data_IF_996975469710
#
_entry.id   IF_996975469710
#
_cell.length_a   1.000
_cell.length_b   1.000
_cell.length_c   1.000
_cell.angle_alpha   90.00
_cell.angle_beta   90.00
_cell.angle_gamma   90.00
#
_symmetry.space_group_name_H-M   'P 1'
#
loop_
_entity.id
_entity.type
_entity.pdbx_description
1 polymer ?
#
# COMPACT_ATOMS: atom_id res chain seq x y z
N UNK A 1 32.94 23.01 -18.41
CA UNK A 1 31.77 22.00 -17.88
C UNK A 1 32.48 22.23 -15.83
N UNK A 2 31.71 22.84 -15.41
CA UNK A 2 32.10 23.33 -13.95
C UNK A 2 31.72 22.49 -13.03
N UNK A 3 32.91 22.00 -12.23
CA UNK A 3 33.46 20.84 -11.20
C UNK A 3 32.11 21.21 -10.30
N UNK A 4 31.93 22.34 -10.18
CA UNK A 4 30.64 22.98 -8.54
C UNK A 4 29.24 22.02 -9.43
N UNK A 5 28.87 22.01 -10.54
CA UNK A 5 27.23 21.72 -10.60
C UNK A 5 27.68 19.78 -9.91
N UNK A 6 28.72 19.43 -10.30
CA UNK A 6 28.80 18.09 -9.98
C UNK A 6 29.19 17.88 -8.72
N UNK A 7 29.08 19.09 -7.51
CA UNK A 7 29.49 18.43 -6.63
C UNK A 7 28.10 19.29 -5.77
N UNK A 8 27.11 20.15 -6.12
CA UNK A 8 25.58 20.72 -5.43
C UNK A 8 24.91 21.29 -6.59
N UNK A 9 24.70 20.40 -7.58
CA UNK A 9 23.45 20.42 -8.46
C UNK A 9 22.58 19.37 -7.63
N UNK A 10 21.10 20.24 -8.30
CA UNK A 10 19.80 18.84 -7.96
C UNK A 10 20.74 17.53 -7.99
N UNK A 11 20.45 16.50 -6.97
CA UNK A 11 20.91 15.41 -6.69
C UNK A 11 20.89 14.47 -8.07
N UNK A 12 21.90 14.80 -8.73
CA UNK A 12 21.96 13.99 -10.15
C UNK A 12 21.54 12.50 -10.14
N UNK A 13 21.62 11.74 -11.16
CA UNK A 13 21.58 10.66 -11.01
C UNK A 13 23.28 10.10 -10.55
N UNK A 14 24.37 10.40 -10.46
CA UNK A 14 25.60 9.79 -10.04
C UNK A 14 25.24 9.87 -8.13
N UNK A 15 25.13 11.02 -7.71
CA UNK A 15 24.97 11.67 -6.50
C UNK A 15 24.24 10.56 -5.99
N UNK A 16 22.97 10.13 -5.96
CA UNK A 16 22.11 8.75 -5.90
C UNK A 16 22.66 7.40 -5.52
N UNK A 17 23.37 7.48 -6.68
CA UNK A 17 23.78 5.85 -6.95
C UNK A 17 25.18 6.02 -5.61
N UNK A 18 25.75 6.95 -6.02
CA UNK A 18 26.59 6.42 -4.37
C UNK A 18 26.16 7.18 -3.48
N UNK A 19 24.70 7.32 -2.74
CA UNK A 19 23.93 7.71 -1.58
C UNK A 19 23.86 5.89 -1.57
N UNK A 20 23.57 5.30 -2.70
CA UNK A 20 22.66 3.97 -2.54
C UNK A 20 23.62 3.46 -2.52
N UNK A 21 24.89 3.25 -2.85
CA UNK A 21 26.07 2.32 -2.52
C UNK A 21 26.80 2.20 -1.52
N UNK A 22 26.84 3.42 -0.52
CA UNK A 22 27.24 3.58 0.71
C UNK A 22 26.12 2.48 1.47
N UNK A 23 24.85 3.34 1.00
CA UNK A 23 23.81 2.46 1.83
C UNK A 23 23.97 0.43 1.55
N UNK A 24 24.01 0.14 0.37
CA UNK A 24 24.63 -1.36 0.28
C UNK A 24 25.59 -1.50 0.84
N UNK A 25 26.42 -1.03 0.70
CA UNK A 25 27.35 -1.24 2.01
C UNK A 25 27.54 -1.59 3.22
N UNK A 26 26.54 -0.78 3.82
CA UNK A 26 26.40 -0.30 5.57
C UNK A 26 25.13 -1.73 5.72
N UNK A 27 24.18 -1.68 5.20
CA UNK A 27 22.74 -2.57 5.18
C UNK A 27 23.21 -3.82 4.54
N UNK A 28 23.89 -4.30 3.34
CA UNK A 28 24.30 -5.25 2.36
C UNK A 28 23.07 -5.34 1.08
N UNK A 29 23.52 -5.78 0.20
CA UNK A 29 22.82 -5.70 -1.10
C UNK A 29 21.56 -6.95 -0.54
N UNK A 30 21.48 -7.67 0.39
CA UNK A 30 20.53 -8.38 0.25
C UNK A 30 19.57 -8.11 1.25
N UNK A 31 19.35 -7.08 2.00
CA UNK A 31 18.85 -6.74 2.98
C UNK A 31 17.52 -5.87 2.34
N UNK A 32 17.87 -4.85 1.21
CA UNK A 32 17.05 -3.81 0.64
C UNK A 32 16.08 -4.96 -0.05
N UNK A 33 16.22 -5.64 -1.36
CA UNK A 33 14.95 -6.89 -1.32
C UNK A 33 14.48 -7.41 -0.36
N UNK A 34 15.07 -7.99 0.81
CA UNK A 34 14.43 -8.56 2.56
C UNK A 34 13.32 -7.86 2.78
N UNK A 35 13.85 -6.44 2.76
CA UNK A 35 12.66 -5.53 3.79
C UNK A 35 11.64 -5.08 2.74
N UNK A 36 12.15 -5.49 1.28
CA UNK A 36 11.27 -4.83 0.23
C UNK A 36 9.85 -5.80 0.02
N UNK A 37 10.06 -7.12 -0.22
CA UNK A 37 9.50 -8.69 -0.04
C UNK A 37 8.50 -8.14 1.00
N UNK A 38 9.19 -8.11 2.47
CA UNK A 38 8.50 -8.05 3.79
C UNK A 38 7.40 -6.95 3.55
N UNK A 39 7.63 -5.76 3.00
CA UNK A 39 6.58 -4.73 3.39
C UNK A 39 5.76 -4.93 1.87
N UNK A 40 6.20 -5.10 0.97
CA UNK A 40 4.84 -5.90 -0.07
C UNK A 40 3.87 -7.06 0.24
N UNK A 41 4.61 -8.28 0.82
CA UNK A 41 3.40 -9.28 1.53
C UNK A 41 2.90 -8.26 2.49
N UNK A 42 2.88 -7.54 3.47
CA UNK A 42 2.34 -7.21 4.49
C UNK A 42 1.54 -5.58 3.70
N UNK A 43 2.09 -5.40 3.13
CA UNK A 43 1.03 -3.98 1.87
C UNK A 43 -0.08 -4.94 1.13
N UNK A 44 0.44 -6.31 0.99
CA UNK A 44 -0.68 -7.25 0.04
C UNK A 44 -2.09 -7.83 0.67
N UNK A 45 -1.41 -8.53 2.16
CA UNK A 45 -2.25 -8.92 2.85
C UNK A 45 -3.08 -8.10 3.59
N UNK A 46 -2.53 -6.92 3.81
CA UNK A 46 -3.58 -5.68 4.34
C UNK A 46 -4.31 -5.18 3.16
N UNK A 47 -4.15 -5.26 2.11
CA UNK A 47 -5.20 -4.68 0.81
C UNK A 47 -6.11 -5.69 0.63
N UNK A 48 -5.65 -7.01 0.36
CA UNK A 48 -6.65 -8.29 0.83
C UNK A 48 -7.95 -8.13 1.79
N UNK A 49 -6.89 -7.82 3.07
CA UNK A 49 -8.38 -7.87 4.20
C UNK A 49 -9.04 -6.74 4.28
N UNK A 50 -8.56 -5.37 3.72
CA UNK A 50 -9.36 -4.21 3.52
C UNK A 50 -10.26 -4.39 2.34
N UNK A 51 -9.73 -5.05 1.21
CA UNK A 51 -11.70 -5.68 0.12
C UNK A 51 -12.16 -6.75 1.12
N UNK A 52 -12.20 -7.44 1.13
CA UNK A 52 -12.88 -8.52 2.39
C UNK A 52 -13.70 -7.82 3.05
N UNK A 53 -13.43 -6.89 3.96
CA UNK A 53 -13.79 -5.98 5.03
C UNK A 53 -15.03 -5.10 4.27
N UNK A 54 -14.33 -4.00 3.46
CA UNK A 54 -15.53 -3.83 2.46
C UNK A 54 -16.43 -4.52 2.02
N UNK A 55 -16.55 -5.75 0.72
CA UNK A 55 -17.32 -6.57 0.57
C UNK A 55 -18.39 -7.05 1.48
N UNK A 56 -18.16 -7.35 2.87
CA UNK A 56 -18.85 -7.80 3.79
C UNK A 56 -19.49 -6.68 4.89
N UNK A 57 -19.71 -5.50 4.76
CA UNK A 57 -19.75 -4.29 4.72
C UNK A 57 -21.02 -3.80 3.69
N UNK A 58 -20.67 -4.48 2.34
CA UNK A 58 -21.59 -4.22 1.15
C UNK A 58 -22.82 -5.29 1.60
N UNK A 59 -22.63 -6.46 2.03
CA UNK A 59 -23.29 -7.88 2.19
C UNK A 59 -24.42 -7.09 3.24
N UNK A 60 -23.45 -6.89 4.45
CA UNK A 60 -24.38 -6.49 5.24
C UNK A 60 -25.56 -5.41 5.42
N UNK A 61 -25.22 -4.27 3.96
CA UNK A 61 -25.89 -3.23 3.78
C UNK A 61 -27.19 -3.69 3.48
N UNK A 62 -26.88 -4.81 2.14
CA UNK A 62 -27.62 -5.10 1.10
C UNK A 62 -28.76 -6.01 2.16
N UNK A 63 -28.29 -6.87 3.23
CA UNK A 63 -29.35 -7.88 4.36
C UNK A 63 -29.93 -7.20 4.80
N UNK A 64 -29.70 -5.98 5.65
CA UNK A 64 -30.85 -4.83 5.96
C UNK A 64 -31.50 -4.36 5.37
N UNK A 65 -31.29 -4.29 4.06
CA UNK A 65 -32.77 -3.38 3.13
C UNK A 65 -33.22 -4.36 2.83
N UNK A 66 -33.41 -5.28 2.69
CA UNK A 66 -34.00 -6.95 2.65
C UNK A 66 -34.61 -7.57 3.79
N UNK A 67 -34.42 -7.05 5.01
CA UNK A 67 -34.80 -7.23 6.17
C UNK A 67 -36.05 -6.05 6.22
N UNK A 68 -35.58 -5.19 5.94
CA UNK A 68 -36.66 -3.64 6.18
C UNK A 68 -37.59 -3.90 5.44
N UNK A 69 -37.66 -4.19 3.77
CA UNK A 69 -38.80 -4.27 2.79
C UNK A 69 -39.60 -5.55 3.32
N UNK A 70 -38.90 -6.53 3.96
CA UNK A 70 -40.03 -8.02 4.35
C UNK A 70 -40.82 -7.11 5.53
N UNK A 71 -40.64 -6.45 6.39
CA UNK A 71 -41.33 -5.94 7.57
C UNK A 71 -42.57 -5.38 7.29
N UNK A 72 -42.37 -4.47 6.40
CA UNK A 72 -42.87 -3.41 5.84
C UNK A 72 -44.50 -3.89 5.22
N UNK A 73 -44.84 -5.23 4.88
CA UNK A 73 -45.80 -6.01 4.17
C UNK A 73 -47.24 -5.71 5.21
N UNK A 74 -47.97 -4.76 4.42
CA UNK A 74 -49.07 -4.53 5.61
C UNK A 74 -50.30 -5.45 5.67
N UNK A 75 -50.00 -5.71 6.95
CA UNK A 75 -51.13 -6.51 7.81
C UNK A 75 -52.69 -6.04 7.11
N UNK A 76 -52.84 -6.56 5.95
CA UNK A 76 -54.18 -6.50 5.25
C UNK A 76 -55.42 -7.25 6.40
N UNK A 77 -56.15 -6.51 7.00
CA UNK A 77 -57.52 -6.99 7.23
C UNK A 77 -58.02 -5.83 8.40
#
# INVERSE_FOLDING_TARGET
MNLQFLAFGPLGGPEIALIFLIMLLLFGAKKLPQLARGIGKSMGEFKKAREEFEDEIKKGADDLEVKEAKDKEPRDS
#
